data_IF_885949360508
#
_entry.id   IF_885949360508
#
_cell.length_a   1.000
_cell.length_b   1.000
_cell.length_c   1.000
_cell.angle_alpha   90.00
_cell.angle_beta   90.00
_cell.angle_gamma   90.00
#
_symmetry.space_group_name_H-M   'P 1'
#
loop_
_entity.id
_entity.type
_entity.pdbx_description
1 polymer ?
#
# COMPACT_ATOMS: atom_id res chain seq x y z
N UNK A 1 -15.83 31.57 -34.22
CA UNK A 1 -15.65 30.26 -34.15
C UNK A 1 -14.67 29.37 -33.49
N UNK A 2 -13.61 29.91 -33.84
CA UNK A 2 -12.52 29.70 -33.10
C UNK A 2 -11.74 29.03 -31.64
N UNK A 3 -12.71 30.71 -30.90
CA UNK A 3 -12.96 30.88 -29.48
C UNK A 3 -13.73 29.68 -29.11
N UNK A 4 -14.70 28.79 -29.84
CA UNK A 4 -15.61 28.14 -29.67
C UNK A 4 -15.20 26.77 -29.20
N UNK A 5 -13.79 26.47 -29.91
CA UNK A 5 -13.38 25.52 -30.24
C UNK A 5 -12.31 24.94 -28.95
N UNK A 6 -11.66 25.75 -28.50
CA UNK A 6 -10.65 26.17 -27.41
C UNK A 6 -11.41 25.68 -25.90
N UNK A 7 -12.49 26.52 -26.09
CA UNK A 7 -13.47 25.99 -24.82
C UNK A 7 -13.78 24.46 -25.04
N UNK A 8 -13.86 23.85 -25.91
CA UNK A 8 -14.32 22.87 -26.47
C UNK A 8 -13.07 21.58 -26.18
N UNK A 9 -12.10 22.17 -26.45
CA UNK A 9 -10.86 21.18 -26.21
C UNK A 9 -10.25 20.91 -24.63
N UNK A 10 -10.43 22.46 -24.11
CA UNK A 10 -10.08 22.68 -22.80
C UNK A 10 -10.86 22.12 -21.80
N UNK A 11 -12.31 21.82 -22.16
CA UNK A 11 -12.98 21.09 -21.35
C UNK A 11 -13.39 19.79 -21.60
N UNK A 12 -12.70 19.17 -22.78
CA UNK A 12 -11.87 17.89 -22.84
C UNK A 12 -10.77 17.31 -22.26
N UNK A 13 -10.10 18.29 -22.24
CA UNK A 13 -8.68 18.20 -21.19
C UNK A 13 -9.19 18.18 -19.55
N UNK A 14 -10.04 18.95 -19.36
CA UNK A 14 -10.35 19.20 -18.06
C UNK A 14 -11.31 17.64 -17.84
N UNK A 15 -12.23 17.06 -18.52
CA UNK A 15 -12.85 15.92 -18.40
C UNK A 15 -12.06 14.72 -18.55
N UNK A 16 -11.17 14.54 -18.72
CA UNK A 16 -10.05 13.60 -19.37
C UNK A 16 -9.30 13.09 -18.23
N UNK A 17 -8.81 14.65 -17.14
CA UNK A 17 -8.35 14.28 -15.59
C UNK A 17 -9.22 14.14 -14.62
N UNK A 18 -10.45 13.70 -14.96
CA UNK A 18 -11.47 13.80 -13.81
C UNK A 18 -12.29 12.35 -14.01
N UNK A 19 -11.90 11.63 -14.26
CA UNK A 19 -12.78 10.25 -14.01
C UNK A 19 -12.36 8.93 -13.36
N UNK A 20 -13.09 9.26 -12.09
CA UNK A 20 -13.33 8.33 -11.06
C UNK A 20 -12.49 7.27 -10.91
N UNK A 21 -11.14 7.43 -10.57
CA UNK A 21 -10.38 6.10 -10.31
C UNK A 21 -9.92 6.32 -8.39
N UNK A 22 -11.21 6.73 -7.74
CA UNK A 22 -10.75 6.81 -6.10
C UNK A 22 -11.25 5.33 -5.86
N UNK A 23 -10.80 4.30 -5.49
CA UNK A 23 -11.06 3.56 -4.13
C UNK A 23 -9.84 3.22 -3.45
N UNK A 24 -8.31 2.94 -4.22
CA UNK A 24 -7.28 2.71 -3.86
C UNK A 24 -6.09 3.45 -4.18
N UNK A 25 -5.20 3.87 -3.42
CA UNK A 25 -4.26 4.75 -3.78
C UNK A 25 -2.97 4.05 -4.82
N UNK A 26 -2.62 4.44 -5.66
CA UNK A 26 -1.19 4.58 -6.38
C UNK A 26 0.00 4.29 -5.72
N UNK A 27 0.53 4.41 -4.74
CA UNK A 27 1.51 4.54 -3.86
C UNK A 27 0.95 4.26 -2.24
N UNK A 28 1.62 3.76 -1.67
CA UNK A 28 1.91 3.35 -0.63
C UNK A 28 3.03 3.31 0.10
N UNK A 29 3.28 3.56 1.36
CA UNK A 29 4.57 3.12 2.36
C UNK A 29 4.14 2.57 3.50
N UNK A 30 5.45 1.71 3.55
CA UNK A 30 4.79 1.03 4.38
C UNK A 30 6.06 1.38 5.36
N UNK A 31 5.51 1.43 7.08
CA UNK A 31 6.14 1.53 8.13
C UNK A 31 6.24 0.49 9.01
N UNK A 32 7.08 -0.30 9.25
CA UNK A 32 7.04 -1.75 9.79
C UNK A 32 8.83 -1.59 10.62
N UNK A 33 9.02 -0.72 11.96
CA UNK A 33 10.66 -1.04 12.25
C UNK A 33 10.70 -2.69 12.15
N UNK A 34 10.59 -3.69 12.50
CA UNK A 34 10.95 -4.64 12.61
C UNK A 34 11.23 -5.27 11.73
N UNK A 35 10.32 -4.69 10.41
CA UNK A 35 11.34 -5.53 9.28
C UNK A 35 11.48 -4.06 8.14
N UNK A 36 13.04 -4.12 8.25
CA UNK A 36 13.33 -3.14 7.58
C UNK A 36 13.75 -3.04 6.22
N UNK A 37 13.68 -4.59 5.85
CA UNK A 37 13.98 -4.86 4.19
C UNK A 37 12.64 -4.77 3.84
N UNK A 38 11.51 -4.49 4.37
CA UNK A 38 9.76 -4.30 3.77
C UNK A 38 9.11 -2.82 4.44
N UNK A 39 10.21 -2.11 4.58
CA UNK A 39 9.86 -0.91 4.45
C UNK A 39 9.86 0.50 3.15
N UNK A 40 9.37 1.05 3.24
CA UNK A 40 9.51 1.90 2.17
C UNK A 40 8.05 2.20 1.32
N UNK A 41 8.45 2.86 -0.07
CA UNK A 41 7.32 2.60 -0.87
C UNK A 41 6.74 1.49 -1.93
N UNK A 42 5.80 1.57 -1.82
CA UNK A 42 5.08 0.20 -2.52
C UNK A 42 4.05 0.90 -4.00
N UNK A 43 4.05 0.48 -5.43
CA UNK A 43 3.69 0.73 -6.45
C UNK A 43 2.69 0.22 -6.31
N UNK A 44 1.29 0.48 -6.89
CA UNK A 44 0.49 -0.66 -7.57
C UNK A 44 0.74 -0.73 -8.56
N UNK A 45 0.40 -2.23 -9.11
CA UNK A 45 0.62 -3.06 -9.83
C UNK A 45 -1.02 -2.44 -11.25
N UNK A 46 -1.02 -2.51 -12.12
CA UNK A 46 -2.08 -1.55 -12.75
C UNK A 46 -2.79 -2.87 -13.58
N UNK A 47 -2.29 -3.82 -13.67
CA UNK A 47 -2.87 -5.03 -14.40
C UNK A 47 -3.02 -6.52 -13.60
N UNK A 48 -2.36 -6.46 -12.09
CA UNK A 48 -2.10 -7.50 -11.60
C UNK A 48 -3.08 -7.19 -10.31
N UNK A 49 -4.42 -8.32 -10.04
CA UNK A 49 -5.22 -7.87 -9.08
C UNK A 49 -5.22 -10.05 -8.41
N UNK A 50 -5.25 -9.63 -7.23
CA UNK A 50 -5.51 -10.52 -6.39
C UNK A 50 -6.39 -11.01 -5.40
N UNK A 51 -7.91 -12.00 -5.53
CA UNK A 51 -8.79 -11.97 -5.36
C UNK A 51 -9.82 -10.72 -5.64
N UNK A 52 -9.43 -10.48 -7.12
CA UNK A 52 -10.20 -8.76 -7.14
C UNK A 52 -9.91 -7.50 -6.56
N UNK A 53 -9.05 -7.93 -6.03
CA UNK A 53 -8.18 -6.30 -5.56
C UNK A 53 -6.77 -5.84 -5.64
N UNK A 54 -6.50 -5.17 -5.37
CA UNK A 54 -5.31 -4.24 -6.25
C UNK A 54 -4.05 -4.94 -5.70
N UNK A 55 -2.93 -5.59 -6.18
CA UNK A 55 -1.44 -5.61 -5.67
C UNK A 55 -0.58 -4.74 -5.70
N UNK A 56 0.10 -4.29 -4.92
CA UNK A 56 1.09 -3.41 -4.67
C UNK A 56 2.59 -4.08 -4.38
N UNK A 57 3.92 -3.23 -5.17
CA UNK A 57 5.31 -4.09 -5.14
C UNK A 57 6.02 -2.91 -4.59
N UNK A 58 7.13 -3.63 -3.73
CA UNK A 58 8.39 -2.69 -3.66
C UNK A 58 8.47 -2.34 -4.51
N UNK A 59 9.12 -0.71 -4.05
CA UNK A 59 9.78 -0.40 -4.94
C UNK A 59 11.56 -0.49 -4.64
N UNK A 60 12.37 -1.31 -5.14
CA UNK A 60 14.13 -1.32 -4.61
C UNK A 60 14.09 -2.37 -3.81
N UNK A 61 13.09 -3.40 -3.74
CA UNK A 61 13.04 -4.57 -2.63
C UNK A 61 11.92 -5.29 -3.51
N UNK A 62 11.83 -6.54 -2.67
CA UNK A 62 10.63 -7.86 -3.04
C UNK A 62 9.50 -7.96 -2.46
N UNK A 63 9.27 -7.20 -1.03
CA UNK A 63 7.99 -6.59 -0.93
C UNK A 63 6.84 -6.86 -1.82
N UNK A 64 5.76 -7.26 -1.38
CA UNK A 64 4.16 -6.95 -1.86
C UNK A 64 2.87 -6.89 -0.73
N UNK A 65 2.01 -6.34 -1.13
CA UNK A 65 1.05 -6.28 -0.53
C UNK A 65 0.03 -6.76 -1.19
N UNK A 66 -1.08 -7.24 -0.80
CA UNK A 66 -2.22 -8.27 -1.18
C UNK A 66 -2.76 -8.90 -0.90
N UNK A 67 -4.69 -8.97 -1.16
CA UNK A 67 -5.22 -9.39 -0.46
C UNK A 67 -5.21 -10.83 -0.54
N UNK A 68 -5.71 -11.41 0.82
CA UNK A 68 -6.19 -12.91 0.84
C UNK A 68 -7.42 -13.28 0.63
N UNK A 69 -8.09 -14.52 0.60
CA UNK A 69 -9.37 -15.66 0.71
C UNK A 69 -10.18 -14.97 1.66
N UNK A 70 -9.63 -14.95 2.41
CA UNK A 70 -9.77 -14.53 3.98
C UNK A 70 -10.33 -12.87 4.37
N UNK A 71 -10.10 -12.27 2.92
CA UNK A 71 -10.50 -10.51 3.07
C UNK A 71 -9.42 -9.57 3.88
N UNK A 72 -8.03 -10.39 3.97
CA UNK A 72 -6.82 -9.60 4.77
C UNK A 72 -6.37 -8.99 3.92
N UNK A 73 -5.40 -7.72 3.96
CA UNK A 73 -4.01 -7.66 3.49
C UNK A 73 -3.20 -8.02 4.17
N UNK A 74 -2.29 -8.85 3.58
CA UNK A 74 -1.04 -9.36 3.67
C UNK A 74 -0.23 -8.68 3.12
N UNK A 75 1.41 -8.45 3.84
CA UNK A 75 2.45 -8.42 3.28
C UNK A 75 3.14 -9.32 3.77
N UNK A 76 4.06 -9.65 2.27
CA UNK A 76 5.14 -10.77 2.04
C UNK A 76 6.17 -10.45 1.31
N UNK A 77 7.47 -10.88 1.60
CA UNK A 77 8.86 -10.79 1.06
C UNK A 77 8.82 -11.50 -0.02
N UNK A 78 7.97 -12.19 -0.49
CA UNK A 78 8.14 -13.31 -1.91
C UNK A 78 7.04 -13.32 -2.68
N UNK A 79 7.15 -13.21 -3.82
CA UNK A 79 6.07 -13.37 -4.82
C UNK A 79 5.12 -14.77 -4.78
N UNK A 80 6.37 -15.21 -4.47
CA UNK A 80 5.41 -17.17 -4.10
C UNK A 80 4.87 -16.90 -2.79
N UNK A 81 4.89 -16.16 -1.77
CA UNK A 81 3.86 -15.78 -0.97
C UNK A 81 2.73 -14.95 -0.88
N UNK A 82 2.46 -15.09 -2.16
CA UNK A 82 1.34 -14.09 -3.03
C UNK A 82 0.43 -15.76 -3.23
N UNK A 83 1.16 -16.24 -4.21
CA UNK A 83 0.48 -17.93 -4.47
C UNK A 83 -0.12 -18.91 -3.32
N UNK A 84 0.74 -18.77 -2.06
CA UNK A 84 0.28 -19.91 -1.39
C UNK A 84 -0.19 -18.59 -0.13
N UNK A 85 -0.66 -17.83 -0.11
CA UNK A 85 -1.40 -16.81 0.61
C UNK A 85 -0.68 -16.72 1.89
N UNK A 86 0.80 -16.54 1.86
CA UNK A 86 1.31 -16.60 3.15
C UNK A 86 1.81 -15.37 3.10
N UNK A 87 2.27 -14.58 4.60
CA UNK A 87 3.22 -13.13 4.60
C UNK A 87 3.71 -13.42 5.96
N UNK A 88 4.48 -12.35 5.93
CA UNK A 88 4.99 -11.85 7.36
C UNK A 88 4.07 -10.89 8.33
N UNK A 89 3.37 -10.06 7.24
CA UNK A 89 2.05 -9.47 7.84
C UNK A 89 1.23 -9.31 7.33
N UNK A 90 -0.41 -9.10 8.42
CA UNK A 90 -1.21 -8.98 8.21
C UNK A 90 -1.63 -8.21 8.79
N UNK A 91 -2.96 -7.29 8.28
CA UNK A 91 -4.31 -6.69 8.53
C UNK A 91 -5.32 -7.74 9.73
N UNK A 92 -5.40 -7.01 10.95
CA UNK A 92 -6.08 -8.16 12.14
C UNK A 92 -7.18 -7.96 11.88
N UNK A 93 -7.95 -7.28 10.99
CA UNK A 93 -9.71 -7.62 10.81
C UNK A 93 -9.88 -7.53 9.09
N UNK A 94 -10.37 -8.71 8.96
CA UNK A 94 -10.77 -8.47 6.94
C UNK A 94 -11.10 -6.47 6.54
N UNK A 95 -10.80 -6.86 5.48
CA UNK A 95 -10.79 -5.68 5.08
C UNK A 95 -12.28 -4.99 4.47
N UNK A 96 -13.00 -5.71 3.65
CA UNK A 96 -14.55 -5.37 3.34
C UNK A 96 -14.87 -4.36 2.05
N UNK A 97 -13.23 -4.56 1.61
CA UNK A 97 -13.30 -3.36 0.03
C UNK A 97 -12.48 -2.48 0.39
N UNK A 98 -12.19 -2.16 1.93
CA UNK A 98 -11.10 -0.96 2.04
C UNK A 98 -9.67 -0.87 2.05
N UNK A 99 -9.02 -0.29 1.37
CA UNK A 99 -7.41 -0.24 0.90
C UNK A 99 -6.72 -0.17 2.37
N UNK A 100 -5.48 -1.13 1.67
CA UNK A 100 -4.46 -1.38 3.41
C UNK A 100 -4.09 -0.07 3.89
N UNK A 101 -3.76 1.20 3.46
CA UNK A 101 -3.80 2.89 3.92
C UNK A 101 -5.05 2.87 5.38
N UNK A 102 -5.83 2.30 4.67
CA UNK A 102 -7.50 2.30 6.11
C UNK A 102 -7.92 1.50 6.66
N UNK A 103 -6.85 0.32 7.06
CA UNK A 103 -6.74 -0.32 8.30
C UNK A 103 -5.90 -0.14 9.26
N UNK A 104 -6.28 0.19 10.40
CA UNK A 104 -5.93 0.81 11.84
C UNK A 104 -4.94 -0.33 12.12
N UNK A 105 -5.12 -1.54 12.02
CA UNK A 105 -4.28 -2.37 12.92
C UNK A 105 -3.67 -3.99 12.27
N UNK A 106 -2.51 -3.56 12.36
CA UNK A 106 -1.89 -4.85 11.77
C UNK A 106 -1.11 -5.82 12.88
N UNK A 107 -0.83 -6.95 12.34
CA UNK A 107 0.18 -8.15 13.06
C UNK A 107 1.09 -8.64 12.09
N UNK A 108 1.93 -9.34 12.55
CA UNK A 108 3.26 -9.63 12.42
C UNK A 108 3.18 -11.23 12.75
N UNK A 109 3.86 -12.03 11.75
CA UNK A 109 3.87 -13.47 12.09
C UNK A 109 5.20 -13.90 12.77
N UNK A 110 4.85 -13.98 14.08
CA UNK A 110 6.72 -14.59 14.98
C UNK A 110 6.54 -15.69 15.79
N UNK A 111 6.97 -16.88 15.74
CA UNK A 111 7.09 -18.01 16.81
C UNK A 111 6.40 -18.61 16.46
N UNK A 112 5.52 -18.72 14.96
CA UNK A 112 4.31 -19.68 14.99
C UNK A 112 3.42 -19.09 15.06
N UNK A 113 2.93 -18.14 15.61
CA UNK A 113 1.74 -16.81 15.99
C UNK A 113 1.90 -15.74 15.28
N UNK A 114 0.30 -15.33 15.53
CA UNK A 114 0.19 -13.46 14.82
C UNK A 114 0.26 -12.97 16.07
N UNK A 115 1.04 -11.68 16.21
CA UNK A 115 1.00 -10.58 16.86
C UNK A 115 1.06 -9.36 16.79
N UNK A 116 -0.15 -8.60 17.24
CA UNK A 116 -0.06 -7.59 17.32
C UNK A 116 0.86 -6.98 16.95
N UNK A 117 0.90 -5.25 16.16
CA UNK A 117 1.86 -4.47 16.29
C UNK A 117 1.75 -3.32 16.03
N UNK A 118 1.84 -2.61 17.05
CA UNK A 118 1.28 -0.86 16.41
C UNK A 118 2.31 0.25 16.23
N UNK A 119 3.42 -0.36 15.53
CA UNK A 119 4.69 0.26 14.91
C UNK A 119 4.62 -0.31 13.58
N UNK A 120 3.47 -0.97 12.68
CA UNK A 120 3.18 -1.38 11.32
C UNK A 120 1.94 -0.65 10.98
N UNK A 121 2.20 0.41 10.36
CA UNK A 121 1.06 1.12 9.68
C UNK A 121 1.91 1.68 8.13
N UNK A 122 0.50 0.89 7.21
CA UNK A 122 0.68 1.56 5.86
C UNK A 122 -0.46 3.06 5.49
N UNK A 123 0.39 3.63 4.89
CA UNK A 123 0.14 5.50 4.28
C UNK A 123 0.11 5.47 2.44
N UNK A 124 -0.63 6.16 2.35
CA UNK A 124 -0.75 7.26 1.29
C UNK A 124 -0.29 8.31 0.89
N UNK A 125 0.52 8.93 2.31
CA UNK A 125 0.88 10.38 2.26
C UNK A 125 2.34 9.91 2.13
N UNK A 126 3.19 10.48 1.39
CA UNK A 126 4.34 9.99 1.10
C UNK A 126 4.81 11.01 2.70
N UNK A 127 4.55 12.67 2.91
CA UNK A 127 4.84 13.02 3.91
C UNK A 127 5.28 12.47 5.00
N UNK A 128 4.29 12.00 5.78
CA UNK A 128 4.22 10.95 7.33
C UNK A 128 5.64 10.07 7.20
N UNK A 129 5.55 9.25 5.62
CA UNK A 129 6.40 8.84 5.63
C UNK A 129 8.07 8.53 5.86
N UNK A 130 8.09 10.11 5.08
CA UNK A 130 9.47 10.93 5.25
C UNK A 130 9.61 11.10 6.63
N UNK A 131 8.64 11.59 7.51
CA UNK A 131 8.78 12.02 9.01
C UNK A 131 9.51 11.12 9.63
N UNK A 132 8.22 9.87 9.56
CA UNK A 132 8.75 8.68 10.40
C UNK A 132 10.65 8.13 10.22
N UNK A 133 10.74 8.33 8.90
CA UNK A 133 12.22 7.74 8.65
C UNK A 133 13.34 8.85 8.95
N UNK A 134 13.00 10.35 9.29
CA UNK A 134 13.66 11.00 9.96
C UNK A 134 13.93 11.17 11.50
N UNK A 135 12.73 11.21 11.97
CA UNK A 135 12.50 10.61 13.59
C UNK A 135 13.66 8.86 14.09
N UNK A 136 13.63 7.94 12.87
CA UNK A 136 14.21 7.09 13.34
C UNK A 136 16.01 6.93 12.78
N UNK A 137 15.89 7.89 11.83
CA UNK A 137 17.50 7.98 11.69
C UNK A 137 18.05 9.25 12.91
N UNK A 138 17.10 10.03 13.26
CA UNK A 138 17.52 10.53 14.47
C UNK A 138 17.86 10.03 15.57
N UNK A 139 16.60 9.27 16.03
CA UNK A 139 17.14 8.46 17.57
C UNK A 139 17.98 7.34 17.33
N UNK A 140 18.71 6.81 16.69
CA UNK A 140 20.22 6.30 15.92
C UNK A 140 20.93 6.77 16.71
N UNK A 141 21.47 8.02 16.33
CA UNK A 141 22.69 8.97 16.79
C UNK A 141 22.56 9.75 18.07
N UNK A 142 22.15 8.84 19.18
CA UNK A 142 21.70 9.28 20.45
C UNK A 142 22.61 7.93 20.99
#
# INVERSE_FOLDING_TARGET
>A
VLASQEKFLEAQAKKQSSSIEEEHPSSLWLLASRYPNLQGEYRKQETRRERNEPVWRQVGGEGWIFSTSKGRWFVTDSENGIEKNGGVMASVSPHKGCPPNKMEQWQFFFDSSWQPDSAIRITDKQAEAQEHRLCLAQAQLR
#
